data_IF_698945619250
#
_entry.id   IF_698945619250
#
_cell.length_a   1.000
_cell.length_b   1.000
_cell.length_c   1.000
_cell.angle_alpha   90.00
_cell.angle_beta   90.00
_cell.angle_gamma   90.00
#
_symmetry.space_group_name_H-M   'P 1'
#
loop_
_entity.id
_entity.type
_entity.pdbx_description
1 polymer ?
#
# COMPACT_ATOMS: atom_id res chain seq x y z
N UNK A 1 -15.91 -8.58 4.69
CA UNK A 1 -16.39 -6.97 4.62
C UNK A 1 -14.78 -6.68 4.65
N UNK A 2 -14.51 -6.89 5.82
CA UNK A 2 -13.40 -6.06 6.53
C UNK A 2 -12.05 -6.54 5.73
N UNK A 3 -11.91 -7.55 5.38
CA UNK A 3 -10.50 -7.78 4.48
C UNK A 3 -10.79 -6.96 3.29
N UNK A 4 -11.81 -7.42 2.13
CA UNK A 4 -11.55 -6.54 1.15
C UNK A 4 -11.99 -5.41 1.10
N UNK A 5 -12.15 -4.53 1.80
CA UNK A 5 -12.36 -3.57 1.87
C UNK A 5 -10.91 -3.03 2.30
N UNK A 6 -9.86 -3.46 3.33
CA UNK A 6 -9.03 -3.05 3.80
C UNK A 6 -8.15 -3.43 2.40
N UNK A 7 -8.28 -4.73 1.91
CA UNK A 7 -7.06 -4.27 0.67
C UNK A 7 -7.44 -3.43 -0.61
N UNK A 8 -8.33 -3.30 -0.86
CA UNK A 8 -9.36 -2.11 -1.70
C UNK A 8 -8.39 -0.76 -1.25
N UNK A 9 -8.42 -0.75 -0.26
CA UNK A 9 -8.05 0.54 -0.29
C UNK A 9 -6.59 0.65 0.31
N UNK A 10 -5.69 0.03 0.56
CA UNK A 10 -4.58 -0.02 0.64
C UNK A 10 -3.53 -0.11 -1.03
N UNK A 11 -4.17 -1.34 -1.63
CA UNK A 11 -3.84 -1.33 -3.12
C UNK A 11 -4.17 -0.15 -3.72
N UNK A 12 -5.70 0.65 -3.78
CA UNK A 12 -5.74 1.50 -4.21
C UNK A 12 -4.87 2.49 -4.38
N UNK A 13 -4.67 3.10 -3.19
CA UNK A 13 -3.43 3.96 -2.99
C UNK A 13 -1.75 3.43 -3.61
N UNK A 14 -1.57 2.26 -3.40
CA UNK A 14 -0.46 1.95 -4.01
C UNK A 14 -0.41 2.01 -5.53
N UNK A 15 -1.41 1.33 -6.20
CA UNK A 15 -1.91 1.37 -7.55
C UNK A 15 -1.68 2.82 -8.53
N UNK A 16 -2.53 3.73 -7.44
CA UNK A 16 -2.62 5.21 -7.87
C UNK A 16 -1.08 5.81 -8.04
N UNK A 17 -0.28 5.67 -6.93
CA UNK A 17 0.88 6.00 -7.47
C UNK A 17 1.93 5.48 -8.35
N UNK A 18 1.99 4.20 -8.30
CA UNK A 18 2.62 3.55 -9.32
C UNK A 18 2.28 3.76 -10.34
N UNK A 19 1.17 4.13 -10.90
CA UNK A 19 0.14 4.31 -12.10
C UNK A 19 0.73 5.78 -12.85
N UNK A 20 0.84 7.17 -11.51
CA UNK A 20 1.34 8.46 -11.70
C UNK A 20 2.89 8.46 -11.35
N UNK A 21 3.45 7.65 -10.98
CA UNK A 21 5.11 8.09 -10.43
C UNK A 21 5.84 9.11 -11.16
N UNK A 22 5.85 8.79 -11.96
CA UNK A 22 6.74 8.96 -13.22
C UNK A 22 6.83 10.56 -13.12
N UNK A 23 4.98 10.99 -13.55
CA UNK A 23 4.33 12.02 -13.87
C UNK A 23 4.43 12.60 -12.62
N UNK A 24 4.74 12.48 -11.40
CA UNK A 24 4.50 12.93 -10.21
C UNK A 24 6.28 14.03 -9.91
N UNK A 25 6.78 12.79 -10.19
CA UNK A 25 8.01 13.40 -10.14
C UNK A 25 8.82 14.50 -11.73
N UNK A 26 8.00 14.29 -12.73
CA UNK A 26 8.26 15.19 -13.62
C UNK A 26 7.81 16.07 -13.53
N UNK A 27 6.64 16.80 -12.45
CA UNK A 27 6.45 18.06 -12.06
C UNK A 27 7.43 19.00 -11.24
N UNK A 28 7.92 17.91 -10.77
CA UNK A 28 8.95 18.45 -9.82
C UNK A 28 10.83 18.77 -10.24
N UNK A 29 10.88 18.41 -11.82
CA UNK A 29 11.79 18.59 -11.99
C UNK A 29 13.00 17.40 -11.79
N UNK A 30 12.24 15.94 -11.59
CA UNK A 30 13.60 15.09 -11.07
C UNK A 30 14.30 14.16 -12.87
N UNK A 31 15.01 14.52 -12.65
CA UNK A 31 16.04 13.75 -13.71
C UNK A 31 15.50 12.20 -14.73
N UNK A 32 15.33 12.19 -16.03
CA UNK A 32 14.29 11.20 -16.28
C UNK A 32 14.81 10.07 -16.06
N UNK A 33 16.37 10.12 -15.70
CA UNK A 33 16.70 8.59 -15.53
C UNK A 33 16.31 8.14 -13.94
N UNK A 34 15.95 9.04 -13.39
CA UNK A 34 16.04 8.87 -11.89
C UNK A 34 14.26 8.42 -11.63
N UNK A 35 13.60 9.38 -12.95
CA UNK A 35 12.26 8.12 -12.55
C UNK A 35 11.95 6.90 -12.66
N UNK A 36 12.81 6.33 -14.10
CA UNK A 36 13.20 5.00 -14.48
C UNK A 36 13.86 4.22 -13.04
N UNK A 37 14.68 4.78 -12.64
CA UNK A 37 15.31 4.08 -11.56
C UNK A 37 14.16 4.03 -10.49
N UNK A 38 13.58 4.86 -10.24
CA UNK A 38 11.72 4.85 -9.02
C UNK A 38 11.63 4.08 -9.50
N UNK A 39 10.88 3.44 -10.44
CA UNK A 39 9.87 2.41 -10.74
C UNK A 39 10.20 0.96 -10.95
N UNK A 40 11.90 1.10 -11.12
CA UNK A 40 12.69 0.01 -11.01
C UNK A 40 13.22 -0.67 -9.04
N UNK A 41 13.27 0.67 -8.68
CA UNK A 41 13.60 0.26 -7.17
C UNK A 41 12.40 0.40 -6.25
N UNK A 42 11.32 1.13 -6.98
CA UNK A 42 9.74 0.97 -6.32
C UNK A 42 9.52 -0.79 -6.76
N UNK A 43 9.54 -1.96 -7.35
CA UNK A 43 9.20 -3.21 -7.95
C UNK A 43 9.94 -3.90 -6.64
N UNK A 44 11.51 -3.34 -6.62
CA UNK A 44 12.84 -4.21 -6.02
C UNK A 44 12.07 -3.57 -4.33
N UNK A 45 11.55 -2.60 -3.89
CA UNK A 45 11.12 -2.79 -2.59
C UNK A 45 10.17 -3.04 -2.33
N UNK A 46 9.03 -3.32 -3.11
CA UNK A 46 7.72 -4.28 -3.12
C UNK A 46 8.08 -5.76 -2.80
N UNK A 47 8.93 -6.14 -3.96
CA UNK A 47 9.45 -7.40 -3.47
C UNK A 47 9.91 -7.99 -2.02
N UNK A 48 11.07 -7.03 -2.03
CA UNK A 48 11.34 -7.01 -0.17
C UNK A 48 10.69 -6.65 0.72
N UNK A 49 9.44 -5.56 0.78
CA UNK A 49 8.42 -5.41 1.46
C UNK A 49 7.37 -6.74 1.60
N UNK A 50 7.48 -7.40 0.70
CA UNK A 50 6.41 -8.88 0.70
C UNK A 50 7.32 -9.48 1.57
N UNK A 51 8.73 -9.91 1.82
CA UNK A 51 9.14 -10.81 2.28
C UNK A 51 9.40 -10.29 3.76
N UNK A 52 9.49 -8.94 4.04
CA UNK A 52 9.85 -8.39 5.45
C UNK A 52 8.78 -8.13 6.58
N UNK A 53 7.45 -7.70 5.65
CA UNK A 53 5.81 -7.44 6.44
C UNK A 53 5.39 -9.13 6.26
N UNK A 54 5.68 -10.07 5.63
CA UNK A 54 5.71 -11.66 5.81
C UNK A 54 6.27 -11.87 7.31
N UNK A 55 7.37 -12.20 7.32
CA UNK A 55 8.29 -12.12 8.79
C UNK A 55 8.11 -11.59 9.93
N UNK A 56 7.76 -10.03 9.84
CA UNK A 56 7.23 -9.13 10.60
C UNK A 56 5.76 -9.70 11.38
N UNK A 57 4.89 -9.97 10.43
CA UNK A 57 3.46 -10.75 10.62
C UNK A 57 3.51 -12.19 11.37
N UNK A 58 4.56 -12.80 11.66
CA UNK A 58 5.10 -13.86 11.78
C UNK A 58 5.04 -13.90 13.05
N UNK A 59 5.57 -12.67 13.61
CA UNK A 59 6.38 -12.41 15.43
C UNK A 59 4.94 -11.35 15.72
N UNK A 60 4.10 -10.38 15.52
CA UNK A 60 3.72 -9.60 15.90
C UNK A 60 1.70 -9.83 15.32
N UNK A 61 1.61 -11.17 14.47
CA UNK A 61 0.10 -10.83 14.28
C UNK A 61 -0.28 -10.42 12.81
N UNK A 62 -0.84 -11.15 12.20
CA UNK A 62 -0.97 -10.35 10.95
C UNK A 62 -1.94 -9.00 10.50
N UNK A 63 -3.13 -8.79 11.61
CA UNK A 63 -3.78 -7.83 11.51
C UNK A 63 -3.07 -6.68 12.32
N UNK A 64 -2.28 -6.68 13.25
CA UNK A 64 -1.42 -5.60 13.58
C UNK A 64 -0.55 -5.19 12.49
N UNK A 65 0.07 -5.94 11.57
CA UNK A 65 1.16 -5.62 10.54
C UNK A 65 0.12 -5.20 9.34
N UNK A 66 -0.41 -5.81 9.50
CA UNK A 66 -1.78 -5.14 8.34
C UNK A 66 -2.33 -3.37 8.63
N UNK A 67 -2.02 -3.02 9.93
CA UNK A 67 -2.02 -1.54 10.25
C UNK A 67 -1.03 -0.81 9.74
N UNK A 68 0.29 -1.74 10.82
CA UNK A 68 1.25 -0.98 10.57
C UNK A 68 2.18 -1.02 8.95
N UNK A 69 1.61 -1.86 8.22
CA UNK A 69 2.05 -1.45 6.80
C UNK A 69 1.68 -0.36 6.45
N UNK A 70 0.20 -0.51 6.33
CA UNK A 70 -1.03 0.38 5.62
C UNK A 70 -0.87 2.04 6.45
N UNK A 71 -0.28 1.81 7.35
CA UNK A 71 0.03 3.83 8.13
C UNK A 71 1.65 3.64 7.39
N UNK A 72 2.50 3.01 7.29
CA UNK A 72 3.90 3.16 6.74
C UNK A 72 3.60 3.63 5.35
N UNK A 73 2.98 2.78 4.57
CA UNK A 73 2.49 3.22 3.64
C UNK A 73 1.57 4.73 3.04
N UNK A 74 0.97 5.11 3.72
CA UNK A 74 -0.11 6.32 3.94
C UNK A 74 1.24 7.81 4.36
N UNK A 75 1.81 7.48 5.45
CA UNK A 75 2.99 8.53 5.93
C UNK A 75 4.04 8.86 4.54
N UNK A 76 4.48 7.57 3.96
CA UNK A 76 5.32 7.14 2.52
C UNK A 76 4.69 8.13 1.83
N UNK A 77 3.59 7.62 1.41
CA UNK A 77 2.59 8.81 -0.01
C UNK A 77 2.93 10.21 0.25
N UNK A 78 1.91 10.35 1.59
CA UNK A 78 1.55 11.95 1.99
C UNK A 78 3.03 12.38 1.45
N UNK A 79 4.32 11.96 2.10
CA UNK A 79 5.13 12.93 1.88
C UNK A 79 5.90 13.06 0.73
N UNK A 80 5.29 12.79 -0.32
CA UNK A 80 5.37 12.88 -1.82
C UNK A 80 4.62 14.73 -2.09
N UNK A 81 3.57 14.62 -1.42
CA UNK A 81 3.07 15.77 -1.20
C UNK A 81 3.73 17.06 -0.57
N UNK A 82 4.18 16.60 0.68
CA UNK A 82 4.52 17.40 1.81
C UNK A 82 6.03 17.78 1.75
N UNK A 83 7.18 17.34 1.15
CA UNK A 83 8.07 17.70 0.80
C UNK A 83 8.34 18.24 -0.54
N UNK A 84 9.22 18.91 -0.79
CA UNK A 84 9.79 19.92 -2.27
C UNK A 84 10.65 18.63 -2.67
N UNK A 85 10.73 17.97 -3.90
CA UNK A 85 10.95 16.61 -4.23
C UNK A 85 12.31 17.34 -4.84
N UNK A 86 13.53 16.61 -4.12
CA UNK A 86 14.91 16.50 -5.37
C UNK A 86 15.04 15.02 -5.77
N UNK A 87 16.03 14.48 -6.29
CA UNK A 87 16.22 13.61 -6.99
C UNK A 87 16.14 12.18 -6.09
N UNK A 88 17.16 12.44 -5.11
CA UNK A 88 17.31 11.70 -3.63
C UNK A 88 16.18 11.47 -3.08
N UNK A 89 15.42 12.33 -2.42
CA UNK A 89 14.25 12.35 -1.68
C UNK A 89 13.00 11.54 -2.55
N UNK A 90 13.03 11.91 -3.68
CA UNK A 90 11.87 11.28 -4.46
C UNK A 90 11.89 10.23 -4.65
N UNK A 91 13.63 9.75 -5.35
CA UNK A 91 13.97 7.87 -4.79
C UNK A 91 13.29 7.36 -3.27
N UNK A 92 14.01 7.79 -2.48
CA UNK A 92 13.92 7.24 -0.71
C UNK A 92 12.13 7.01 -0.80
N UNK A 93 11.46 8.17 -0.76
CA UNK A 93 10.26 8.16 -0.95
C UNK A 93 9.52 6.83 -1.64
N UNK A 94 9.72 7.15 -3.22
CA UNK A 94 9.44 5.61 -3.86
C UNK A 94 9.71 4.35 -3.34
N UNK A 95 10.84 4.24 -2.89
CA UNK A 95 11.39 3.21 -2.35
C UNK A 95 10.19 2.47 -0.81
N UNK A 96 9.90 3.94 0.08
CA UNK A 96 8.93 3.40 0.83
C UNK A 96 7.90 3.24 0.43
N UNK A 97 7.35 3.90 -0.41
CA UNK A 97 5.91 3.76 -0.60
C UNK A 97 5.78 1.98 -1.15
N UNK A 98 7.01 1.64 -2.22
CA UNK A 98 6.98 0.20 -2.67
C UNK A 98 7.16 -0.80 -1.61
N UNK A 99 7.51 -0.62 -0.68
CA UNK A 99 8.16 -1.10 0.52
C UNK A 99 6.73 -1.50 1.23
N UNK A 100 5.88 -0.10 1.86
CA UNK A 100 4.39 -0.38 2.41
C UNK A 100 3.32 -1.06 1.95
N UNK A 101 3.43 -0.58 -0.31
CA UNK A 101 2.80 -1.71 -0.95
C UNK A 101 2.99 -3.22 -1.06
N UNK A 102 4.36 -3.66 -0.35
CA UNK A 102 4.13 -5.00 -0.55
C UNK A 102 3.91 -5.67 0.59
N UNK A 103 3.10 -5.21 1.60
CA UNK A 103 2.45 -5.84 2.95
C UNK A 103 1.19 -5.99 2.08
N UNK A 104 0.10 -5.30 1.28
CA UNK A 104 -0.44 -6.00 1.15
C UNK A 104 -1.20 -7.20 0.71
N UNK A 105 -0.04 -7.27 -0.25
CA UNK A 105 -0.41 -9.19 -0.72
C UNK A 105 -0.06 -10.06 0.13
N UNK A 106 0.65 -10.06 0.76
CA UNK A 106 1.01 -11.31 1.90
C UNK A 106 0.31 -11.14 3.73
N UNK A 107 0.09 -9.96 3.71
CA UNK A 107 -0.76 -10.03 4.92
C UNK A 107 -2.32 -10.32 4.98
N UNK A 108 -2.88 -9.79 3.77
CA UNK A 108 -3.81 -10.07 3.76
C UNK A 108 -4.60 -11.59 3.37
N UNK A 109 -3.90 -11.92 2.78
CA UNK A 109 -3.70 -13.47 2.19
C UNK A 109 -3.31 -14.28 4.10
N UNK A 110 -2.40 -14.31 4.36
CA UNK A 110 -2.61 -14.54 6.43
C UNK A 110 -3.48 -14.11 6.88
N UNK A 111 -4.18 -13.05 7.16
CA UNK A 111 -4.90 -12.19 8.37
C UNK A 111 -6.06 -13.54 6.99
N UNK A 112 -6.43 -13.87 6.23
CA UNK A 112 -7.43 -14.60 5.50
C UNK A 112 -8.05 -16.08 6.03
N UNK A 113 -6.15 -16.37 5.66
CA UNK A 113 -6.06 -17.86 6.06
C UNK A 113 -6.30 -17.91 7.85
N UNK A 114 -6.13 -17.05 8.80
CA UNK A 114 -6.11 -16.77 10.79
C UNK A 114 -7.36 -16.58 10.69
N UNK A 115 -8.25 -16.44 9.65
CA UNK A 115 -9.92 -16.08 10.32
C UNK A 115 -10.34 -16.94 9.55
N UNK A 116 -10.25 -17.73 8.15
CA UNK A 116 -11.27 -18.69 8.05
C UNK A 116 -10.36 -20.05 7.85
N UNK A 117 -9.63 -20.25 8.14
CA UNK A 117 -8.41 -21.36 8.27
C UNK A 117 -7.76 -21.50 6.71
N UNK A 118 -6.48 -22.12 6.58
CA UNK A 118 -5.66 -22.67 5.61
C UNK A 118 -6.14 -23.19 4.71
N UNK A 119 -7.09 -24.34 5.21
CA UNK A 119 -8.19 -24.82 4.29
C UNK A 119 -9.01 -24.34 3.50
N UNK A 120 -9.63 -23.17 3.80
CA UNK A 120 -10.33 -22.22 2.77
C UNK A 120 -10.05 -21.19 2.11
N UNK A 121 -8.63 -21.13 2.35
CA UNK A 121 -8.03 -19.91 1.94
C UNK A 121 -8.13 -19.70 -0.04
N UNK A 122 -8.08 -20.61 -0.26
CA UNK A 122 -8.21 -20.80 -1.90
C UNK A 122 -9.72 -20.56 -2.49
N UNK A 123 -11.04 -20.73 -1.43
CA UNK A 123 -12.20 -20.53 -1.89
C UNK A 123 -12.31 -19.06 -0.96
N UNK A 124 -11.85 -18.80 -0.38
CA UNK A 124 -12.09 -17.37 0.49
C UNK A 124 -11.36 -16.06 -0.22
N UNK A 125 -9.47 -16.18 -0.28
CA UNK A 125 -8.99 -15.26 -1.00
C UNK A 125 -9.42 -14.45 -2.25
N UNK A 126 -9.50 -15.04 -3.17
CA UNK A 126 -10.42 -14.75 -4.39
C UNK A 126 -11.29 -13.62 -4.15
N UNK A 127 -12.25 -13.42 -3.35
CA UNK A 127 -13.39 -12.82 -3.30
C UNK A 127 -12.16 -11.38 -2.27
N UNK A 128 -11.57 -12.06 -1.51
CA UNK A 128 -10.99 -10.50 -0.81
C UNK A 128 -9.73 -9.86 -2.11
N UNK A 129 -9.15 -10.68 -2.91
CA UNK A 129 -8.59 -10.09 -3.83
C UNK A 129 -9.24 -9.49 -4.74
N UNK A 130 -10.28 -9.48 -5.50
CA UNK A 130 -11.41 -8.71 -5.81
C UNK A 130 -11.05 -7.49 -5.98
N UNK A 131 -11.30 -6.78 -4.63
CA UNK A 131 -10.92 -5.37 -3.64
C UNK A 131 -9.68 -5.23 -4.80
N UNK A 132 -8.46 -6.12 -4.69
CA UNK A 132 -7.49 -5.51 -5.77
C UNK A 132 -7.76 -5.39 -6.82
N UNK A 133 -8.26 -5.88 -7.87
CA UNK A 133 -8.91 -6.15 -8.95
C UNK A 133 -9.75 -4.36 -9.26
N UNK A 134 -10.31 -3.89 -8.52
CA UNK A 134 -11.35 -3.05 -8.27
C UNK A 134 -10.20 -1.65 -8.41
N UNK A 135 -9.27 -2.01 -7.75
CA UNK A 135 -8.73 -1.25 -6.93
C UNK A 135 -7.26 -0.62 -8.20
N UNK A 136 -6.74 -1.72 -9.08
CA UNK A 136 -6.12 -1.66 -10.60
C UNK A 136 -6.79 -0.71 -11.44
N UNK A 137 -8.52 -0.93 -11.64
CA UNK A 137 -8.44 0.28 -12.23
C UNK A 137 -9.24 1.29 -11.53
N UNK A 138 -10.22 1.73 -10.86
CA UNK A 138 -10.16 2.97 -9.53
C UNK A 138 -9.14 3.38 -9.26
N UNK A 139 -7.90 2.77 -8.88
CA UNK A 139 -6.84 3.92 -8.26
C UNK A 139 -6.33 4.79 -9.94
N UNK A 140 -5.36 4.18 -10.96
CA UNK A 140 -5.18 4.82 -11.68
C UNK A 140 -5.92 6.08 -12.54
N UNK A 141 -7.31 5.63 -12.74
CA UNK A 141 -8.36 6.34 -13.45
C UNK A 141 -8.45 7.49 -12.17
N UNK A 142 -8.43 7.37 -11.16
CA UNK A 142 -8.71 8.60 -10.36
C UNK A 142 -7.77 9.53 -10.48
N UNK A 143 -6.38 8.92 -10.28
CA UNK A 143 -5.54 9.49 -10.14
C UNK A 143 -5.14 10.83 -11.57
N UNK A 144 -5.92 10.02 -12.51
CA UNK A 144 -5.58 10.92 -13.79
C UNK A 144 -6.86 11.77 -13.84
N UNK A 145 -8.17 11.78 -13.34
CA UNK A 145 -9.23 12.42 -13.29
C UNK A 145 -8.76 13.59 -12.38
N UNK A 146 -8.18 13.26 -11.68
CA UNK A 146 -7.77 14.36 -10.42
C UNK A 146 -6.86 15.13 -11.04
N UNK A 147 -5.75 14.44 -11.78
CA UNK A 147 -4.55 15.29 -12.35
C UNK A 147 -5.31 16.46 -13.35
N UNK A 148 -6.32 15.90 -14.61
CA UNK A 148 -7.47 16.69 -15.22
C UNK A 148 -7.79 18.17 -14.88
N UNK A 149 -8.90 17.39 -13.56
CA UNK A 149 -9.06 18.97 -12.64
C UNK A 149 -8.87 20.13 -12.36
N UNK A 150 -7.68 19.52 -11.82
CA UNK A 150 -6.52 20.34 -10.56
C UNK A 150 -5.48 20.66 -11.40
N UNK A 151 -4.93 20.19 -12.38
CA UNK A 151 -3.62 20.48 -13.08
C UNK A 151 -2.03 20.00 -11.98
N UNK A 152 -2.53 19.04 -10.98
CA UNK A 152 -1.66 18.77 -9.94
C UNK A 152 -2.09 17.76 -9.35
N UNK A 153 -0.70 16.66 -9.33
CA UNK A 153 -1.00 15.01 -8.46
C UNK A 153 -1.05 15.50 -7.31
N UNK A 154 -0.88 16.80 -6.29
CA UNK A 154 -1.25 16.93 -4.81
C UNK A 154 -2.12 16.01 -3.99
N UNK A 155 -3.30 16.39 -5.09
CA UNK A 155 -5.21 16.04 -4.72
C UNK A 155 -4.89 14.36 -4.71
N UNK A 156 -4.39 13.86 -5.62
CA UNK A 156 -4.11 12.48 -5.84
C UNK A 156 -3.32 11.73 -5.07
N UNK A 157 -2.54 12.22 -4.56
CA UNK A 157 -1.50 11.66 -3.54
C UNK A 157 -1.80 11.94 -2.37
N UNK A 158 -2.72 13.22 -1.78
CA UNK A 158 -3.49 12.99 -0.70
C UNK A 158 -5.01 11.81 -0.59
N UNK A 159 -4.97 12.15 -1.49
CA UNK A 159 -6.58 10.80 -1.73
C UNK A 159 -5.73 9.66 -1.64
N UNK A 160 -4.61 9.52 -2.17
CA UNK A 160 -4.41 8.21 -2.15
C UNK A 160 -3.34 7.68 -0.67
N UNK A 161 -3.34 8.69 -0.03
CA UNK A 161 -2.56 8.67 1.68
C UNK A 161 -3.50 8.64 2.75
N UNK A 162 -4.84 8.93 1.94
CA UNK A 162 -6.12 9.24 2.85
C UNK A 162 -6.61 7.68 2.71
N UNK A 163 -6.74 7.00 1.79
CA UNK A 163 -7.34 5.75 1.65
C UNK A 163 -6.15 4.47 2.36
N UNK A 164 -5.47 4.29 2.26
CA UNK A 164 -4.26 3.92 2.63
C UNK A 164 -4.52 4.04 4.48
N UNK A 165 -4.76 5.04 5.01
CA UNK A 165 -5.21 5.12 5.94
C UNK A 165 -6.04 4.95 6.47
N UNK A 166 -7.17 4.84 5.69
CA UNK A 166 -8.70 4.65 6.10
C UNK A 166 -8.40 3.21 6.40
N UNK A 167 -7.76 2.13 4.89
CA UNK A 167 -7.46 0.96 5.09
C UNK A 167 -6.70 0.45 6.27
N UNK A 168 -5.97 1.30 6.74
CA UNK A 168 -5.33 1.05 7.96
C UNK A 168 -6.34 0.76 9.55
N UNK A 169 -7.20 1.92 9.43
CA UNK A 169 -8.22 2.11 10.64
C UNK A 169 -8.80 1.23 11.09
N UNK A 170 -9.03 0.47 9.73
CA UNK A 170 -9.80 -1.05 10.01
C UNK A 170 -9.41 -2.17 10.67
N UNK A 171 -8.40 -1.95 11.23
CA UNK A 171 -7.54 -3.25 11.49
C UNK A 171 -6.77 -2.09 12.63
N UNK A 172 -7.62 -1.14 13.36
CA UNK A 172 -6.64 -0.63 14.69
C UNK A 172 -7.00 -1.56 15.95
N UNK A 173 -8.60 -1.99 16.01
CA UNK A 173 -8.86 -2.76 16.92
C UNK A 173 -7.73 -3.91 17.16
N UNK A 174 -7.45 -4.76 16.17
CA UNK A 174 -6.10 -5.63 16.31
C UNK A 174 -4.99 -5.59 16.63
N UNK A 175 -4.70 -4.02 16.64
CA UNK A 175 -3.88 -3.76 17.91
C UNK A 175 -3.39 -4.25 19.73
N UNK A 176 -4.79 -4.49 19.62
CA UNK A 176 -5.23 -4.52 21.26
C UNK A 176 -5.28 -5.68 21.55
N UNK A 177 -5.98 -6.99 20.34
CA UNK A 177 -5.76 -8.25 20.81
C UNK A 177 -4.15 -8.40 20.87
N UNK A 178 -3.95 -8.94 22.28
CA UNK A 178 -2.69 -9.91 22.51
C UNK A 178 -2.72 -11.27 22.32
N UNK A 179 -2.08 -11.86 21.29
CA UNK A 179 -2.57 -13.26 21.44
C UNK A 179 -2.78 -13.86 22.66
N UNK A 180 -4.25 -14.32 22.90
CA UNK A 180 -4.17 -15.43 24.03
C UNK A 180 -3.50 -16.88 23.29
N UNK A 181 -2.66 -17.21 23.83
CA UNK A 181 -1.99 -18.29 24.09
C UNK A 181 -2.79 -19.37 22.97
N UNK A 182 -1.87 -19.96 22.32
CA UNK A 182 -2.37 -21.40 21.98
C UNK A 182 -0.76 -22.40 22.51
N UNK A 183 -0.94 -22.20 23.77
CA UNK A 183 -0.68 -23.65 24.62
C UNK A 183 -1.76 -24.54 24.35
N UNK A 184 -1.13 -25.79 23.18
CA UNK A 184 -1.64 -27.13 23.48
C UNK A 184 -0.48 -28.08 23.23
#
# INVERSE_FOLDING_TARGET
VKLFAGIFLGTFAGLLIIGSLRLIGGQYGISAHILILGVAFFAVANFLGRILWGLFSDHFGAGKSIFLALLFQSVAIASLALFPLNNALYLFLVVCTGFGFGGNFVLFAKETAQLFGLHNLGTVYPYVFMGYAIAGIAGPLSGGALYDHFASFTSAILLASVMSLAGGLLFVNEIRSVPHEHRA
#
